data_IF_883788511739
#
_entry.id   IF_883788511739
#
_cell.length_a   1.000
_cell.length_b   1.000
_cell.length_c   1.000
_cell.angle_alpha   90.00
_cell.angle_beta   90.00
_cell.angle_gamma   90.00
#
_symmetry.space_group_name_H-M   'P 1'
#
loop_
_entity.id
_entity.type
_entity.pdbx_description
1 polymer ?
#
# COMPACT_ATOMS: atom_id res chain seq x y z
N UNK A 1 -2.88 15.88 5.96
CA UNK A 1 -3.44 17.47 5.21
C UNK A 1 -3.77 17.12 3.67
N UNK A 2 -4.65 17.93 3.34
CA UNK A 2 -4.63 18.01 1.80
C UNK A 2 -3.83 18.82 0.84
N UNK A 3 -3.54 17.54 0.71
CA UNK A 3 -2.18 18.36 -0.24
C UNK A 3 -2.86 18.85 -1.69
N UNK A 4 -1.88 20.08 -2.36
CA UNK A 4 -2.49 20.47 -3.53
C UNK A 4 -1.62 19.31 -4.90
N UNK A 5 -2.28 19.12 -6.19
CA UNK A 5 -2.65 17.95 -6.83
C UNK A 5 -2.20 18.86 -8.22
N UNK A 6 -1.42 18.72 -8.30
CA UNK A 6 -0.93 19.33 -9.97
C UNK A 6 -0.77 18.48 -11.19
N UNK A 7 -1.85 18.10 -11.97
CA UNK A 7 -2.00 17.40 -13.57
C UNK A 7 -0.61 17.90 -14.49
N UNK A 8 0.11 17.43 -14.47
CA UNK A 8 1.31 17.67 -16.15
C UNK A 8 1.38 16.81 -16.86
N UNK A 9 1.60 17.14 -17.85
CA UNK A 9 1.55 16.02 -19.62
C UNK A 9 1.33 17.16 -20.70
N UNK A 10 1.59 16.58 -22.02
CA UNK A 10 0.72 16.96 -23.50
C UNK A 10 0.04 16.88 -23.27
N UNK A 11 -0.71 17.65 -24.00
CA UNK A 11 -2.05 17.35 -24.99
C UNK A 11 -2.31 16.56 -24.99
N UNK A 12 -4.14 16.00 -24.98
CA UNK A 12 -4.17 14.66 -24.93
C UNK A 12 -3.79 13.39 -24.13
N UNK A 13 -2.77 13.82 -22.89
CA UNK A 13 -2.86 13.25 -21.95
C UNK A 13 -3.82 12.72 -21.02
N UNK A 14 -5.12 13.32 -21.04
CA UNK A 14 -6.44 12.90 -20.73
C UNK A 14 -6.26 14.40 -18.78
N UNK A 15 -5.64 15.38 -18.58
CA UNK A 15 -5.54 15.90 -17.60
C UNK A 15 -6.58 16.77 -16.92
N UNK A 16 -7.17 17.53 -18.27
CA UNK A 16 -8.68 18.07 -17.40
C UNK A 16 -9.97 16.82 -17.44
N UNK A 17 -9.92 15.40 -18.26
CA UNK A 17 -10.83 14.63 -17.99
C UNK A 17 -10.47 13.78 -16.63
N UNK A 18 -8.81 13.37 -16.12
CA UNK A 18 -8.70 13.12 -14.90
C UNK A 18 -8.74 14.03 -13.62
N UNK A 19 -8.86 15.17 -14.01
CA UNK A 19 -8.49 16.32 -12.98
C UNK A 19 -10.60 16.35 -12.42
N UNK A 20 -11.22 16.58 -13.37
CA UNK A 20 -12.97 16.66 -13.12
C UNK A 20 -13.05 15.02 -12.18
N UNK A 21 -12.96 14.09 -12.68
CA UNK A 21 -13.05 13.36 -11.64
C UNK A 21 -12.32 12.58 -10.49
N UNK A 22 -11.15 13.19 -10.26
CA UNK A 22 -10.72 13.36 -9.05
C UNK A 22 -10.82 13.98 -8.21
N UNK A 23 -11.47 14.96 -8.93
CA UNK A 23 -12.09 16.46 -7.99
C UNK A 23 -12.86 16.18 -7.41
N UNK A 24 -14.31 15.57 -8.15
CA UNK A 24 -15.75 15.05 -7.75
C UNK A 24 -15.36 13.89 -6.49
N UNK A 25 -13.84 12.65 -6.56
CA UNK A 25 -13.82 11.30 -6.18
C UNK A 25 -13.20 11.95 -4.42
N UNK A 26 -12.60 13.45 -4.78
CA UNK A 26 -11.53 13.43 -3.36
C UNK A 26 -12.75 14.75 -2.55
N UNK A 27 -13.71 15.52 -3.49
CA UNK A 27 -14.39 16.02 -2.54
C UNK A 27 -13.45 17.84 -2.99
N UNK A 28 -12.62 18.26 -3.87
CA UNK A 28 -11.67 19.22 -3.86
C UNK A 28 -11.74 19.83 -5.02
N UNK A 29 -11.65 21.21 -4.93
CA UNK A 29 -12.01 22.18 -5.97
C UNK A 29 -10.95 22.19 -6.64
N UNK A 30 -11.36 22.47 -8.27
CA UNK A 30 -10.83 22.26 -9.49
C UNK A 30 -10.28 23.65 -10.06
N UNK A 31 -9.02 23.56 -10.91
CA UNK A 31 -8.69 24.96 -11.35
C UNK A 31 -8.20 24.56 -12.58
N UNK A 32 -8.50 24.69 -13.77
CA UNK A 32 -7.66 24.75 -14.81
C UNK A 32 -6.93 25.87 -15.04
N UNK A 33 -6.03 25.96 -15.34
CA UNK A 33 -5.04 27.15 -15.52
C UNK A 33 -5.38 27.32 -16.74
N UNK A 34 -5.25 27.33 -17.82
CA UNK A 34 -5.45 27.74 -19.01
C UNK A 34 -6.71 29.14 -19.20
N UNK A 35 -7.89 28.29 -18.37
CA UNK A 35 -9.05 28.88 -18.28
C UNK A 35 -8.81 30.27 -17.44
N UNK A 36 -8.15 29.93 -16.27
CA UNK A 36 -7.62 30.90 -15.07
C UNK A 36 -6.97 31.88 -15.70
N UNK A 37 -5.91 31.74 -16.65
CA UNK A 37 -5.25 32.68 -17.43
C UNK A 37 -5.99 33.74 -17.90
N UNK A 38 -6.76 33.03 -18.85
CA UNK A 38 -7.82 33.58 -20.35
C UNK A 38 -8.79 34.63 -19.59
N UNK A 39 -9.44 33.97 -17.87
CA UNK A 39 -10.42 34.89 -17.00
C UNK A 39 -9.48 36.33 -16.18
N UNK A 40 -7.83 35.88 -16.20
CA UNK A 40 -6.98 36.87 -15.50
C UNK A 40 -6.95 38.24 -16.45
N UNK A 41 -6.82 37.77 -17.87
CA UNK A 41 -6.07 38.69 -18.97
C UNK A 41 -7.27 39.60 -19.17
N UNK A 42 -8.40 38.76 -19.28
CA UNK A 42 -9.82 39.05 -20.43
C UNK A 42 -9.87 38.67 -21.46
N UNK A 43 -8.89 37.72 -22.16
CA UNK A 43 -8.35 37.97 -23.21
C UNK A 43 -8.72 36.16 -23.20
N UNK A 44 -8.49 35.92 -25.35
CA UNK A 44 -8.35 34.29 -24.70
C UNK A 44 -6.65 33.93 -24.81
N UNK A 45 -6.52 32.50 -25.41
CA UNK A 45 -4.52 32.34 -24.91
C UNK A 45 -4.29 32.62 -26.56
N UNK A 46 -4.97 32.27 -27.34
CA UNK A 46 -4.42 32.96 -28.87
C UNK A 46 -4.53 34.02 -29.16
N UNK A 47 -4.84 35.17 -28.67
CA UNK A 47 -5.27 36.58 -28.47
C UNK A 47 -3.85 37.16 -27.49
N UNK A 48 -3.35 36.78 -27.07
CA UNK A 48 -2.98 37.06 -25.44
C UNK A 48 -1.32 36.69 -26.72
N UNK A 49 -1.19 35.32 -27.22
CA UNK A 49 -0.18 35.34 -28.44
C UNK A 49 0.20 36.00 -29.68
N UNK A 50 -1.55 36.77 -29.90
CA UNK A 50 -0.72 37.05 -31.00
C UNK A 50 -0.60 39.09 -30.61
N UNK A 51 -1.35 39.09 -29.60
CA UNK A 51 -1.13 40.94 -29.35
C UNK A 51 0.41 40.94 -28.59
N UNK A 52 0.55 40.21 -27.58
CA UNK A 52 1.15 40.40 -26.18
C UNK A 52 2.88 39.67 -26.56
N UNK A 53 2.63 38.58 -27.58
CA UNK A 53 3.75 37.25 -27.56
C UNK A 53 4.35 36.41 -26.48
N UNK A 54 4.51 35.44 -26.79
CA UNK A 54 4.86 34.63 -25.79
C UNK A 54 5.68 34.71 -24.67
N UNK A 55 6.52 35.93 -24.71
CA UNK A 55 6.97 35.74 -23.48
C UNK A 55 5.99 36.58 -22.12
N UNK A 56 4.81 36.77 -22.65
CA UNK A 56 4.07 37.60 -21.97
C UNK A 56 3.14 36.76 -21.29
N UNK A 57 2.83 35.91 -22.04
CA UNK A 57 1.78 34.59 -21.62
C UNK A 57 2.47 33.65 -20.61
N UNK A 58 3.71 33.23 -21.16
CA UNK A 58 4.67 32.46 -19.89
C UNK A 58 4.70 33.47 -18.25
N UNK A 59 4.91 34.72 -18.83
CA UNK A 59 4.91 35.41 -17.18
C UNK A 59 3.33 35.64 -16.57
N UNK A 60 2.29 35.74 -17.67
CA UNK A 60 1.28 35.30 -17.10
C UNK A 60 1.20 33.82 -16.38
N UNK A 61 1.38 33.13 -17.34
CA UNK A 61 1.00 31.44 -16.92
C UNK A 61 1.96 31.51 -15.52
N UNK A 62 2.99 31.85 -15.18
CA UNK A 62 3.95 32.01 -14.35
C UNK A 62 3.28 32.30 -12.79
N UNK A 63 2.81 33.63 -13.19
CA UNK A 63 1.84 34.43 -11.89
C UNK A 63 0.77 33.29 -11.67
N UNK A 64 0.00 33.23 -12.41
CA UNK A 64 -1.35 32.02 -12.59
C UNK A 64 -1.29 30.58 -11.99
N UNK A 65 0.15 30.31 -11.88
CA UNK A 65 0.47 28.90 -11.32
C UNK A 65 0.67 29.65 -9.56
N UNK A 66 1.40 30.29 -9.72
CA UNK A 66 2.02 30.65 -8.33
C UNK A 66 0.99 30.77 -7.57
N UNK A 67 0.03 31.47 -7.92
CA UNK A 67 -1.81 31.99 -6.48
C UNK A 67 -1.98 30.67 -6.48
N UNK A 68 -2.17 29.81 -7.50
CA UNK A 68 -2.97 28.35 -8.10
C UNK A 68 -2.27 27.59 -7.22
N UNK A 69 -0.86 27.59 -6.67
CA UNK A 69 -0.30 26.61 -5.81
C UNK A 69 -0.31 27.10 -4.14
N UNK A 70 -0.94 28.45 -4.00
CA UNK A 70 -1.33 28.67 -2.36
C UNK A 70 -2.91 28.10 -1.94
N UNK A 71 -3.45 27.57 -2.94
CA UNK A 71 -4.64 26.70 -2.72
C UNK A 71 -4.58 25.27 -2.61
N UNK A 72 -4.98 24.92 -1.72
CA UNK A 72 -5.98 23.35 -1.73
C UNK A 72 -6.67 23.14 -2.84
N UNK A 73 -5.88 22.13 -3.78
CA UNK A 73 -6.74 21.99 -4.85
C UNK A 73 -6.57 21.17 -6.00
N UNK A 74 -7.05 20.64 -7.05
CA UNK A 74 -6.72 19.76 -7.81
C UNK A 74 -6.49 20.57 -9.35
N UNK A 75 -5.18 21.23 -9.81
CA UNK A 75 -4.75 22.06 -11.04
C UNK A 75 -4.35 21.28 -11.66
N UNK A 76 -5.15 21.29 -12.84
CA UNK A 76 -4.21 21.19 -14.32
C UNK A 76 -4.08 21.76 -14.97
N UNK A 77 -3.04 21.71 -15.99
CA UNK A 77 -2.24 22.32 -16.53
C UNK A 77 -2.12 22.45 -17.87
N UNK A 78 -2.01 23.58 -18.65
CA UNK A 78 -1.44 23.43 -19.81
C UNK A 78 -0.24 22.83 -20.30
N UNK A 79 -0.55 22.23 -21.23
CA UNK A 79 0.70 21.22 -22.26
C UNK A 79 2.10 22.04 -21.90
N UNK A 80 2.36 23.70 -21.69
CA UNK A 80 3.66 23.81 -21.89
C UNK A 80 4.26 24.37 -20.64
N UNK A 81 3.52 24.40 -19.67
CA UNK A 81 3.43 24.86 -18.69
C UNK A 81 5.39 24.71 -17.85
N UNK A 82 5.80 22.96 -18.52
CA UNK A 82 7.27 22.91 -17.81
C UNK A 82 8.61 23.27 -18.82
N UNK A 83 7.94 24.19 -19.73
CA UNK A 83 8.98 24.82 -20.71
C UNK A 83 10.00 26.23 -19.79
N UNK A 84 8.87 26.81 -18.62
CA UNK A 84 8.92 27.79 -17.98
C UNK A 84 10.24 27.42 -16.63
N UNK A 85 11.33 27.52 -16.85
CA UNK A 85 12.37 27.13 -15.47
C UNK A 85 11.27 27.38 -14.25
N UNK A 86 10.94 28.63 -14.72
CA UNK A 86 10.45 29.13 -12.75
C UNK A 86 9.45 28.30 -12.90
N UNK A 87 8.61 27.98 -13.22
CA UNK A 87 7.38 27.14 -13.43
C UNK A 87 7.84 25.88 -12.92
N UNK A 88 8.77 25.06 -13.65
CA UNK A 88 9.55 23.65 -12.61
C UNK A 88 10.03 23.99 -11.54
N UNK A 89 10.75 25.60 -11.42
CA UNK A 89 11.23 25.47 -9.55
C UNK A 89 10.02 25.78 -8.91
N UNK A 90 9.17 26.35 -9.43
CA UNK A 90 7.76 26.36 -8.31
C UNK A 90 6.68 25.09 -8.25
N UNK A 91 6.86 24.48 -9.52
CA UNK A 91 6.21 22.78 -8.97
C UNK A 91 7.18 21.84 -8.25
N UNK A 92 8.60 22.16 -8.25
CA UNK A 92 9.32 21.06 -7.11
C UNK A 92 9.01 20.78 -5.86
N UNK A 93 8.09 22.03 -5.35
CA UNK A 93 7.60 21.88 -3.81
C UNK A 93 6.21 21.61 -3.85
N UNK A 94 5.45 21.09 -5.09
CA UNK A 94 4.49 20.64 -5.16
C UNK A 94 3.98 19.02 -5.39
N UNK A 95 2.88 18.40 -5.16
CA UNK A 95 2.83 17.07 -5.80
C UNK A 95 2.28 17.02 -6.87
N UNK A 96 2.99 16.71 -8.26
CA UNK A 96 3.13 17.00 -9.27
C UNK A 96 2.62 15.32 -9.98
N UNK A 97 1.67 15.10 -10.56
CA UNK A 97 1.20 13.73 -11.38
C UNK A 97 2.05 14.26 -12.56
N UNK A 98 2.62 13.36 -13.36
CA UNK A 98 2.96 13.76 -14.84
C UNK A 98 2.08 12.14 -15.71
N UNK A 99 1.08 12.77 -16.25
CA UNK A 99 0.37 11.78 -16.94
C UNK A 99 1.10 11.74 -18.63
N UNK A 100 1.77 10.45 -18.38
CA UNK A 100 2.53 10.01 -19.49
C UNK A 100 1.40 9.28 -20.81
N UNK A 101 1.95 8.93 -22.07
CA UNK A 101 1.26 8.77 -22.85
C UNK A 101 2.22 8.05 -24.17
N UNK A 102 2.38 7.09 -24.42
CA UNK A 102 2.78 6.28 -25.65
C UNK A 102 2.48 7.08 -26.65
N UNK A 103 3.52 7.20 -27.33
CA UNK A 103 3.92 8.82 -28.95
C UNK A 103 2.63 8.19 -29.92
N UNK A 104 2.16 6.87 -30.03
CA UNK A 104 1.11 7.04 -31.45
C UNK A 104 -0.40 6.76 -30.46
N UNK A 105 -0.52 6.46 -29.03
CA UNK A 105 -1.46 7.01 -28.90
C UNK A 105 -1.95 7.90 -28.40
N UNK A 106 -1.10 9.05 -28.23
CA UNK A 106 -1.11 10.43 -27.99
C UNK A 106 -1.04 10.82 -29.12
N UNK A 107 -0.92 10.66 -30.27
CA UNK A 107 -1.08 11.60 -31.17
C UNK A 107 -2.70 10.81 -32.03
N UNK A 108 -3.05 9.84 -31.84
CA UNK A 108 -4.63 9.14 -32.11
C UNK A 108 -5.24 10.21 -30.72
N UNK A 109 -5.38 10.18 -29.81
CA UNK A 109 -5.90 11.10 -28.74
C UNK A 109 -6.10 12.97 -29.81
N UNK A 110 -5.16 13.01 -29.77
CA UNK A 110 -5.11 14.41 -30.54
C UNK A 110 -5.71 14.80 -31.83
N UNK A 111 -5.55 13.60 -32.71
CA UNK A 111 -6.17 13.95 -33.77
C UNK A 111 -7.89 14.09 -33.95
N UNK A 112 -8.13 12.71 -32.85
CA UNK A 112 -9.77 12.54 -32.18
C UNK A 112 -10.07 13.39 -31.71
N UNK A 113 -9.59 14.72 -31.24
CA UNK A 113 -10.28 15.64 -30.12
C UNK A 113 -10.57 16.78 -31.01
N UNK A 114 -11.37 16.56 -31.96
CA UNK A 114 -12.38 17.47 -31.98
C UNK A 114 -12.96 19.00 -31.89
N UNK A 115 -13.37 18.54 -30.49
CA UNK A 115 -13.79 20.15 -29.79
C UNK A 115 -12.64 20.94 -29.20
N UNK A 116 -11.31 20.49 -29.62
CA UNK A 116 -10.26 21.75 -28.90
C UNK A 116 -9.02 21.74 -29.80
N UNK A 117 -9.33 21.91 -30.91
CA UNK A 117 -7.90 22.30 -31.95
C UNK A 117 -7.30 23.32 -31.77
N UNK A 118 -5.72 22.74 -30.79
CA UNK A 118 -5.05 23.79 -30.53
C UNK A 118 -4.24 24.57 -31.53
N UNK A 119 -3.51 25.83 -31.26
CA UNK A 119 -2.79 26.50 -32.54
C UNK A 119 -1.40 25.75 -32.67
N UNK A 120 -1.38 24.83 -31.71
CA UNK A 120 0.34 24.56 -31.76
C UNK A 120 0.39 23.15 -32.51
N UNK A 121 -0.27 22.74 -32.80
CA UNK A 121 -0.67 21.45 -33.55
C UNK A 121 -1.73 21.66 -35.06
N UNK A 122 -2.01 22.90 -35.28
CA UNK A 122 -2.44 23.09 -36.72
C UNK A 122 -1.34 22.88 -37.38
N UNK A 123 -1.57 22.38 -38.18
CA UNK A 123 -1.00 22.09 -39.36
C UNK A 123 0.69 21.34 -39.24
N UNK A 124 0.79 20.31 -38.07
CA UNK A 124 1.71 19.59 -38.01
C UNK A 124 1.20 18.03 -38.20
N UNK A 125 2.64 17.39 -38.52
CA UNK A 125 2.77 15.95 -39.04
C UNK A 125 2.34 15.27 -37.42
N UNK A 126 2.21 13.48 -37.53
CA UNK A 126 2.32 13.09 -36.61
C UNK A 126 3.41 13.04 -36.06
N UNK A 127 4.62 12.78 -36.77
CA UNK A 127 5.77 13.00 -36.49
C UNK A 127 6.52 14.02 -35.58
N UNK A 128 5.92 15.07 -36.19
CA UNK A 128 6.29 16.56 -35.61
C UNK A 128 5.57 16.69 -34.06
N UNK A 129 4.70 16.16 -33.79
CA UNK A 129 4.03 15.74 -32.68
C UNK A 129 4.79 15.06 -31.52
N UNK A 130 5.20 13.89 -32.29
CA UNK A 130 5.86 13.08 -31.31
C UNK A 130 7.43 13.51 -30.83
N UNK A 131 7.86 14.26 -32.07
CA UNK A 131 9.18 15.25 -32.09
C UNK A 131 9.06 16.28 -30.63
N UNK A 132 7.95 17.00 -30.44
CA UNK A 132 7.78 18.40 -29.38
C UNK A 132 7.76 17.28 -28.16
N UNK A 133 6.82 16.55 -28.53
CA UNK A 133 6.38 15.04 -27.12
C UNK A 133 7.81 14.91 -26.15
N UNK A 134 8.57 14.49 -27.02
CA UNK A 134 9.76 13.58 -26.32
C UNK A 134 10.61 15.18 -26.22
N UNK A 135 10.94 16.01 -26.59
CA UNK A 135 11.97 17.48 -26.13
C UNK A 135 10.96 18.00 -25.02
N UNK A 136 9.89 17.41 -25.07
CA UNK A 136 9.46 17.99 -23.70
C UNK A 136 9.47 16.94 -21.85
N UNK A 137 9.16 15.76 -22.73
CA UNK A 137 9.20 14.60 -21.52
C UNK A 137 10.04 14.76 -20.85
N UNK A 138 11.62 15.27 -20.64
CA UNK A 138 12.82 15.51 -19.87
C UNK A 138 12.09 16.64 -18.43
N UNK A 139 11.32 17.54 -18.89
CA UNK A 139 10.67 18.54 -18.33
C UNK A 139 9.65 18.34 -17.51
N UNK A 140 9.02 17.41 -17.83
CA UNK A 140 8.12 16.45 -17.37
C UNK A 140 8.56 15.52 -15.93
N UNK A 141 9.45 14.94 -16.58
CA UNK A 141 10.22 14.06 -15.76
C UNK A 141 10.63 14.75 -14.94
N UNK A 142 11.26 15.57 -15.04
CA UNK A 142 11.86 16.39 -13.65
C UNK A 142 11.19 17.29 -12.76
N UNK A 143 9.92 17.42 -12.76
CA UNK A 143 8.77 18.06 -11.98
C UNK A 143 7.99 16.89 -10.81
N UNK A 144 8.20 15.61 -11.95
CA UNK A 144 7.12 14.67 -11.37
C UNK A 144 7.55 13.75 -9.62
N UNK A 145 6.09 14.21 -8.99
CA UNK A 145 6.44 13.47 -8.15
C UNK A 145 5.92 12.24 -7.99
N UNK A 146 5.21 11.82 -9.17
CA UNK A 146 4.49 10.17 -9.90
C UNK A 146 3.99 10.46 -11.27
N UNK A 147 4.84 9.50 -11.74
CA UNK A 147 4.69 9.31 -13.32
C UNK A 147 3.20 7.89 -13.90
N UNK A 148 2.56 8.18 -14.45
CA UNK A 148 1.49 6.99 -14.65
C UNK A 148 1.19 7.11 -16.47
N UNK A 149 1.82 6.24 -16.67
CA UNK A 149 1.26 5.95 -18.12
C UNK A 149 -0.15 5.54 -18.61
N UNK A 150 -0.94 6.93 -19.01
CA UNK A 150 -2.09 6.44 -18.89
C UNK A 150 -2.36 5.53 -20.74
N UNK A 151 -1.70 5.11 -21.21
CA UNK A 151 -1.70 4.51 -22.88
C UNK A 151 -2.86 3.45 -22.81
N UNK A 152 -3.19 2.60 -21.59
CA UNK A 152 -3.78 1.82 -22.04
C UNK A 152 -4.92 1.70 -20.43
N UNK A 153 -4.93 2.67 -19.59
CA UNK A 153 -5.92 2.68 -18.66
C UNK A 153 -7.04 3.63 -18.78
N UNK A 154 -8.02 3.20 -18.12
CA UNK A 154 -9.15 3.93 -18.24
C UNK A 154 -9.21 5.31 -16.97
N UNK A 155 -9.65 6.27 -17.65
CA UNK A 155 -9.65 7.35 -16.55
C UNK A 155 -10.10 7.11 -14.89
N UNK A 156 -10.99 6.16 -14.55
CA UNK A 156 -11.06 5.84 -13.27
C UNK A 156 -9.62 5.23 -12.93
N UNK A 157 -9.09 4.09 -13.43
CA UNK A 157 -7.71 3.56 -13.08
C UNK A 157 -6.51 4.32 -12.91
N UNK A 158 -6.54 5.23 -13.57
CA UNK A 158 -5.25 6.78 -13.52
C UNK A 158 -6.22 7.28 -12.15
N UNK A 159 -7.24 7.55 -12.03
CA UNK A 159 -7.89 8.88 -10.70
C UNK A 159 -7.42 7.74 -9.78
N UNK A 160 -7.49 6.21 -9.42
CA UNK A 160 -7.51 5.21 -8.46
C UNK A 160 -5.63 5.33 -8.44
N UNK A 161 -5.04 5.16 -9.17
CA UNK A 161 -3.13 5.35 -8.53
C UNK A 161 -3.38 6.49 -8.20
N UNK A 162 -3.72 7.27 -8.31
CA UNK A 162 -3.27 8.91 -7.84
C UNK A 162 -3.83 8.78 -6.51
N UNK A 163 -4.93 8.81 -6.48
CA UNK A 163 -5.47 8.45 -4.92
C UNK A 163 -4.66 7.63 -3.90
N UNK A 164 -4.29 6.56 -4.65
CA UNK A 164 -3.71 5.32 -4.14
C UNK A 164 -1.78 5.89 -3.84
N UNK A 165 -1.46 6.52 -4.63
CA UNK A 165 -0.39 7.11 -4.16
C UNK A 165 -0.10 8.00 -2.96
N UNK A 166 -1.06 9.11 -2.60
CA UNK A 166 -1.09 9.66 -1.62
C UNK A 166 -1.19 8.93 -0.40
N UNK A 167 -1.93 7.56 -0.42
CA UNK A 167 -1.89 6.68 1.17
C UNK A 167 -1.05 6.57 1.66
N UNK A 168 -0.54 6.61 2.67
CA UNK A 168 0.48 5.69 3.78
C UNK A 168 0.17 4.99 4.26
N UNK A 169 0.98 4.04 4.04
CA UNK A 169 1.00 2.71 4.62
C UNK A 169 1.65 1.81 5.54
N UNK A 170 1.72 1.88 6.47
CA UNK A 170 2.78 1.34 7.91
C UNK A 170 3.45 -0.27 7.80
N UNK A 171 4.27 -0.71 8.36
CA UNK A 171 4.49 -2.08 8.76
C UNK A 171 5.90 -2.37 9.65
N UNK A 172 5.50 -3.40 10.02
CA UNK A 172 6.70 -4.03 11.37
C UNK A 172 7.89 -4.23 10.34
N UNK A 173 8.96 -3.20 10.03
CA UNK A 173 10.62 -3.46 10.02
C UNK A 173 11.17 -4.59 10.50
N UNK A 174 12.15 -4.55 9.59
CA UNK A 174 12.78 -3.65 8.48
C UNK A 174 12.52 -3.75 7.03
N UNK A 175 13.01 -2.67 5.94
CA UNK A 175 12.71 -3.26 4.95
C UNK A 175 13.03 -4.49 4.62
N UNK A 176 12.63 -5.03 3.91
CA UNK A 176 13.11 -6.55 3.88
C UNK A 176 12.51 -8.18 4.40
N UNK A 177 12.21 -7.43 5.52
CA UNK A 177 11.29 -8.61 6.47
C UNK A 177 10.07 -9.21 5.92
N UNK A 178 10.05 -9.89 6.41
CA UNK A 178 8.51 -10.92 5.95
C UNK A 178 7.39 -10.06 5.70
N UNK A 179 7.40 -9.01 6.62
CA UNK A 179 6.34 -8.05 6.73
C UNK A 179 6.23 -7.32 5.33
N UNK A 180 7.66 -6.30 4.77
CA UNK A 180 8.04 -5.69 3.61
C UNK A 180 7.65 -6.68 2.98
N UNK A 181 7.88 -8.21 2.75
CA UNK A 181 7.36 -9.25 1.46
C UNK A 181 5.76 -9.18 1.54
N UNK A 182 5.30 -9.36 2.40
CA UNK A 182 3.86 -9.71 2.34
C UNK A 182 3.17 -8.02 2.13
N UNK A 183 3.65 -7.19 2.32
CA UNK A 183 3.44 -5.26 2.13
C UNK A 183 3.13 -5.15 0.37
N UNK A 184 4.53 -5.47 -0.27
CA UNK A 184 4.83 -5.79 -1.62
C UNK A 184 3.60 -6.70 -2.90
N UNK A 185 3.30 -7.31 -1.98
CA UNK A 185 2.13 -8.07 -2.81
C UNK A 185 0.77 -7.20 -3.02
N UNK A 186 0.95 -6.38 -2.34
CA UNK A 186 -0.79 -5.39 -2.59
C UNK A 186 -0.67 -4.21 -2.90
N UNK A 187 0.73 -3.22 -2.63
CA UNK A 187 1.19 -2.35 -2.79
C UNK A 187 2.28 -1.56 -4.17
N UNK A 188 1.69 -0.60 -4.59
CA UNK A 188 2.43 -0.45 -6.09
C UNK A 188 3.05 1.13 -5.67
N UNK A 189 2.03 1.82 -5.57
CA UNK A 189 2.35 3.63 -5.44
C UNK A 189 2.22 4.16 -4.23
N UNK A 190 2.02 3.55 -2.71
CA UNK A 190 1.70 3.60 -1.81
C UNK A 190 3.17 4.09 -0.86
N UNK A 191 2.92 5.33 -0.32
CA UNK A 191 4.10 5.49 0.61
C UNK A 191 4.05 4.58 1.66
N UNK A 192 5.01 4.20 1.82
CA UNK A 192 5.51 2.73 2.85
C UNK A 192 6.28 3.35 4.29
N UNK A 193 5.87 3.06 5.09
CA UNK A 193 6.86 3.55 6.18
C UNK A 193 6.62 2.25 7.50
N UNK A 194 8.42 2.23 7.48
CA UNK A 194 8.50 1.53 8.64
C UNK A 194 8.40 1.74 10.63
N UNK A 195 8.20 0.35 10.71
CA UNK A 195 7.83 0.96 12.70
C UNK A 195 8.66 -0.10 13.25
N UNK A 196 9.20 0.36 14.06
CA UNK A 196 10.36 -0.80 15.26
C UNK A 196 9.45 -2.18 16.20
N UNK A 197 8.29 -1.44 16.05
CA UNK A 197 7.20 -2.56 16.44
C UNK A 197 5.96 -2.40 15.92
N UNK A 198 4.69 -3.36 16.06
CA UNK A 198 3.64 -3.55 16.12
C UNK A 198 2.23 -2.66 17.05
N UNK A 199 3.17 -2.51 17.91
CA UNK A 199 2.10 -1.65 18.67
C UNK A 199 2.07 -0.19 18.03
N UNK A 200 3.37 0.53 17.69
CA UNK A 200 4.15 1.62 17.17
C UNK A 200 3.08 1.55 15.57
N UNK A 201 2.99 1.18 15.37
CA UNK A 201 2.32 0.85 14.02
C UNK A 201 1.03 1.15 13.75
N UNK A 202 0.80 0.34 14.77
CA UNK A 202 -1.28 0.78 15.08
C UNK A 202 -1.75 1.89 15.72
N UNK A 203 -0.33 2.45 16.35
CA UNK A 203 -1.08 3.35 16.87
C UNK A 203 -0.82 4.75 16.23
N UNK A 204 0.14 4.46 15.32
CA UNK A 204 0.00 6.01 13.77
C UNK A 204 -1.33 5.25 13.08
N UNK A 205 -1.64 4.39 13.19
CA UNK A 205 -3.12 4.46 12.29
C UNK A 205 -3.97 4.99 12.82
N UNK A 206 -4.35 4.31 14.69
CA UNK A 206 -5.00 5.08 15.29
C UNK A 206 -5.44 6.37 15.58
N UNK A 207 -4.31 7.01 15.32
CA UNK A 207 -3.58 8.88 15.50
C UNK A 207 -3.89 9.38 14.08
N UNK A 208 -4.48 8.46 12.93
CA UNK A 208 -4.48 9.36 11.84
C UNK A 208 -3.40 9.67 11.17
N UNK A 209 -1.95 9.16 11.64
CA UNK A 209 -1.14 9.41 10.91
C UNK A 209 -0.52 8.77 9.66
N UNK A 210 -1.25 7.61 9.50
CA UNK A 210 -1.06 6.42 8.74
C UNK A 210 -2.59 6.44 8.45
N UNK A 211 -2.67 5.86 6.86
CA UNK A 211 -3.93 5.52 6.23
C UNK A 211 -4.24 4.28 6.59
N UNK A 212 -3.58 3.33 6.15
CA UNK A 212 -3.41 2.13 6.90
C UNK A 212 -1.98 1.25 7.10
N UNK A 213 -2.41 0.15 8.22
CA UNK A 213 -1.28 -1.01 8.46
C UNK A 213 -1.64 -2.11 8.01
N UNK A 214 0.38 -2.64 8.13
CA UNK A 214 0.14 -4.36 7.73
C UNK A 214 1.01 -4.49 8.80
N UNK A 215 0.27 -5.59 9.36
CA UNK A 215 0.13 -6.21 11.27
C UNK A 215 0.99 -7.71 10.56
N UNK A 216 1.43 -8.50 11.20
CA UNK A 216 1.41 -10.21 11.62
C UNK A 216 0.01 -10.40 12.42
N UNK A 217 -0.76 -11.27 12.08
CA UNK A 217 -1.53 -11.78 13.40
C UNK A 217 -1.36 -12.86 13.57
N UNK A 218 -1.00 -14.16 12.70
CA UNK A 218 -0.81 -15.48 13.18
C UNK A 218 0.33 -15.97 12.25
N UNK A 219 1.23 -16.37 13.25
CA UNK A 219 1.88 -17.99 12.41
C UNK A 219 1.26 -19.33 12.46
N UNK A 220 1.54 -20.17 11.34
CA UNK A 220 1.44 -21.55 11.73
C UNK A 220 1.78 -22.61 12.75
N UNK A 221 2.93 -21.89 12.97
CA UNK A 221 3.86 -23.02 14.06
C UNK A 221 3.67 -22.26 15.47
N UNK A 222 3.56 -21.21 15.37
CA UNK A 222 3.58 -20.65 16.46
C UNK A 222 2.06 -19.84 17.20
N UNK A 223 0.95 -19.22 16.40
CA UNK A 223 -0.14 -19.47 16.92
C UNK A 223 -0.50 -17.55 16.46
N UNK A 224 -0.95 -17.18 17.60
CA UNK A 224 -1.26 -15.93 17.12
C UNK A 224 -0.51 -14.35 17.92
N UNK A 225 -0.07 -13.61 17.08
CA UNK A 225 0.95 -12.47 17.34
C UNK A 225 -0.19 -11.69 17.96
N UNK A 226 -0.03 -12.04 19.64
CA UNK A 226 -0.98 -11.25 20.39
C UNK A 226 -0.94 -10.00 20.79
N UNK A 227 0.54 -9.30 20.44
CA UNK A 227 0.94 -7.50 20.23
C UNK A 227 -0.15 -7.30 19.23
N UNK A 228 -0.61 -7.60 18.12
CA UNK A 228 -1.56 -7.14 16.53
C UNK A 228 -3.53 -7.26 17.69
N UNK A 229 -3.26 -8.61 18.19
CA UNK A 229 -5.01 -8.79 18.34
C UNK A 229 -5.06 -8.21 19.58
N UNK A 230 -4.13 -8.08 20.74
CA UNK A 230 -4.50 -7.43 21.48
C UNK A 230 -4.62 -5.81 21.09
N UNK A 231 -3.76 -5.20 20.91
CA UNK A 231 -3.96 -3.97 20.18
C UNK A 231 -5.13 -3.08 19.58
N UNK A 232 -5.87 -4.57 18.81
CA UNK A 232 -6.94 -4.29 18.08
C UNK A 232 -8.36 -4.49 19.22
N UNK A 233 -8.37 -5.04 20.39
CA UNK A 233 -9.67 -5.23 21.01
C UNK A 233 -9.89 -3.71 21.43
N UNK A 234 -11.61 -3.55 21.58
CA UNK A 234 -12.08 -1.90 22.11
C UNK A 234 -11.85 -1.04 20.94
N UNK A 235 -11.01 -1.30 19.58
CA UNK A 235 -10.43 -0.56 19.09
C UNK A 235 -11.61 -0.18 18.01
N UNK A 236 -12.53 0.86 17.83
CA UNK A 236 -13.74 1.41 17.66
C UNK A 236 -13.05 1.88 15.99
N UNK A 237 -14.14 1.82 14.83
CA UNK A 237 -13.27 2.45 13.62
C UNK A 237 -11.84 2.13 13.35
N UNK A 238 -11.10 0.49 13.27
CA UNK A 238 -10.44 0.00 12.70
C UNK A 238 -10.53 -0.97 12.35
N UNK A 239 -10.67 -1.41 10.72
CA UNK A 239 -11.29 -2.45 9.99
C UNK A 239 -9.99 -3.44 9.27
N UNK A 240 -10.30 -4.74 9.31
CA UNK A 240 -9.19 -5.64 8.51
C UNK A 240 -10.10 -5.35 7.15
N UNK A 241 -9.25 -4.57 6.02
CA UNK A 241 -9.31 -4.27 4.69
C UNK A 241 -8.88 -5.94 3.59
N UNK A 242 -7.70 -6.66 3.89
CA UNK A 242 -7.34 -7.69 3.33
C UNK A 242 -6.80 -8.39 4.26
N UNK A 243 -6.46 -9.23 4.13
CA UNK A 243 -5.45 -10.62 4.43
C UNK A 243 -4.61 -10.93 3.25
N UNK A 244 -3.29 -11.09 3.65
CA UNK A 244 -2.02 -12.21 3.05
C UNK A 244 -1.74 -13.26 3.45
N UNK A 245 -1.89 -14.43 3.39
CA UNK A 245 -1.03 -15.11 3.65
C UNK A 245 0.05 -15.24 2.86
N UNK A 246 1.32 -15.32 3.58
CA UNK A 246 2.74 -15.45 3.12
C UNK A 246 3.67 -16.98 3.40
N UNK A 247 3.92 -17.83 2.22
CA UNK A 247 4.72 -18.82 3.10
C UNK A 247 6.21 -18.15 3.27
N UNK A 248 6.49 -18.86 4.70
CA UNK A 248 7.25 -18.59 5.29
C UNK A 248 8.78 -19.11 4.51
N UNK A 249 9.95 -19.36 4.10
CA UNK A 249 11.06 -20.35 3.69
C UNK A 249 12.13 -19.56 4.13
N UNK A 250 13.20 -20.03 4.95
CA UNK A 250 14.33 -19.32 5.63
C UNK A 250 14.82 -20.53 4.22
N UNK A 251 16.37 -19.44 4.37
CA UNK A 251 17.85 -19.63 3.72
C UNK A 251 18.88 -19.37 4.39
N UNK A 252 19.72 -20.28 4.28
CA UNK A 252 20.97 -20.05 4.95
C UNK A 252 21.80 -19.52 4.17
N UNK A 253 22.25 -18.33 4.28
CA UNK A 253 23.16 -16.86 3.49
C UNK A 253 24.57 -16.79 4.53
N UNK A 254 25.50 -16.77 3.28
CA UNK A 254 26.72 -16.47 3.72
C UNK A 254 27.70 -16.69 2.87
N UNK A 255 28.92 -16.57 3.19
CA UNK A 255 30.23 -16.39 2.04
C UNK A 255 30.62 -18.03 1.72
N UNK A 256 30.81 -18.72 2.77
CA UNK A 256 31.34 -20.29 2.45
C UNK A 256 30.11 -21.20 3.33
N UNK A 257 30.09 -22.35 2.85
CA UNK A 257 29.20 -23.28 3.88
C UNK A 257 30.20 -24.24 4.52
N UNK A 258 31.40 -24.36 4.22
CA UNK A 258 32.42 -24.86 4.73
C UNK A 258 33.48 -24.60 6.18
N UNK A 259 33.09 -23.35 6.12
CA UNK A 259 34.07 -22.33 6.99
C UNK A 259 33.03 -22.02 7.99
N UNK A 260 31.92 -22.13 8.21
CA UNK A 260 30.45 -21.43 9.16
C UNK A 260 31.02 -22.06 10.73
N UNK A 261 31.36 -21.07 11.33
CA UNK A 261 31.53 -21.57 12.76
C UNK A 261 30.27 -20.87 13.82
N UNK A 262 30.06 -19.60 13.09
CA UNK A 262 28.49 -18.98 13.99
C UNK A 262 27.20 -18.81 12.71
N UNK A 263 25.83 -18.97 13.31
CA UNK A 263 25.05 -18.89 12.49
C UNK A 263 23.70 -17.88 13.21
N UNK A 264 23.66 -16.65 12.55
CA UNK A 264 22.60 -15.59 13.25
C UNK A 264 21.37 -15.37 12.48
N UNK A 265 20.47 -15.28 13.47
CA UNK A 265 19.27 -14.92 13.17
C UNK A 265 18.01 -14.55 14.52
N UNK A 266 16.98 -14.36 14.26
CA UNK A 266 16.12 -14.02 14.70
C UNK A 266 15.68 -15.66 15.92
N UNK A 267 15.42 -15.51 17.10
CA UNK A 267 14.96 -16.62 18.01
C UNK A 267 14.53 -17.81 17.55
N UNK A 268 13.17 -17.03 16.77
CA UNK A 268 12.19 -18.28 16.27
C UNK A 268 12.83 -18.83 14.92
N UNK A 269 13.67 -18.15 14.06
CA UNK A 269 13.99 -18.64 12.79
C UNK A 269 15.20 -19.83 13.20
N UNK A 270 16.08 -19.75 14.10
CA UNK A 270 16.66 -20.59 14.66
C UNK A 270 15.99 -21.70 14.95
N UNK A 271 14.85 -21.58 15.40
CA UNK A 271 13.96 -23.08 16.51
C UNK A 271 13.78 -23.36 15.31
N UNK A 272 13.01 -23.00 13.84
CA UNK A 272 12.49 -23.22 12.95
C UNK A 272 13.52 -24.36 11.89
N UNK A 273 14.70 -23.81 12.37
CA UNK A 273 15.40 -24.50 10.99
C UNK A 273 16.77 -25.47 12.36
N UNK A 274 16.52 -25.93 13.56
CA UNK A 274 17.04 -26.32 14.20
C UNK A 274 17.36 -27.71 13.79
N UNK A 275 16.31 -28.75 13.34
CA UNK A 275 17.10 -30.06 12.15
C UNK A 275 18.05 -29.69 11.59
N UNK A 276 18.20 -29.11 10.51
CA UNK A 276 19.04 -28.91 9.58
C UNK A 276 20.53 -28.17 10.00
N UNK A 277 20.15 -27.41 11.36
CA UNK A 277 21.78 -27.04 11.44
C UNK A 277 21.90 -27.81 12.43
N UNK A 278 21.58 -28.70 13.47
CA UNK A 278 22.15 -30.03 14.17
C UNK A 278 22.48 -30.97 13.01
N UNK A 279 21.80 -31.46 11.75
CA UNK A 279 22.62 -32.50 10.77
C UNK A 279 23.36 -31.49 10.30
N UNK A 280 23.96 -30.71 9.56
CA UNK A 280 24.53 -30.11 8.96
C UNK A 280 25.61 -29.13 9.46
N UNK A 281 25.64 -28.33 10.69
CA UNK A 281 26.34 -27.43 11.42
C UNK A 281 26.14 -27.82 13.02
N UNK A 282 26.65 -28.93 13.25
CA UNK A 282 26.19 -29.52 14.98
C UNK A 282 27.09 -29.07 15.69
N UNK A 283 28.98 -28.20 15.44
CA UNK A 283 29.44 -27.60 16.00
C UNK A 283 29.04 -25.17 15.79
N UNK A 284 28.05 -25.43 15.12
CA UNK A 284 27.97 -23.82 14.86
C UNK A 284 27.40 -23.03 16.31
N UNK A 285 27.90 -21.78 16.66
CA UNK A 285 27.64 -21.55 17.69
C UNK A 285 26.14 -20.28 17.36
N UNK A 286 25.25 -20.74 17.99
CA UNK A 286 23.62 -20.15 17.73
C UNK A 286 23.92 -18.26 18.44
N UNK A 287 23.76 -17.42 17.31
CA UNK A 287 23.44 -16.24 18.23
C UNK A 287 22.41 -15.44 17.51
N UNK A 288 21.13 -15.49 18.70
CA UNK A 288 20.18 -14.26 18.31
C UNK A 288 20.48 -12.65 18.21
N UNK A 289 19.55 -12.42 16.83
CA UNK A 289 20.01 -11.12 16.66
C UNK A 289 18.25 -10.56 16.78
N UNK A 290 18.19 -8.99 16.74
CA UNK A 290 16.73 -8.80 16.71
C UNK A 290 15.81 -9.07 15.70
N UNK A 291 16.32 -8.80 14.47
CA UNK A 291 15.48 -9.69 13.08
C UNK A 291 16.41 -10.30 12.13
N UNK A 292 16.28 -11.51 11.33
CA UNK A 292 16.22 -12.08 10.95
C UNK A 292 16.94 -11.52 9.07
N UNK A 293 16.32 -10.30 8.87
CA UNK A 293 17.29 -9.46 8.14
C UNK A 293 18.36 -8.72 8.80
N UNK A 294 18.60 -8.61 9.82
CA UNK A 294 19.77 -7.76 10.66
C UNK A 294 21.03 -8.76 10.82
N UNK A 295 20.45 -9.61 11.03
CA UNK A 295 21.23 -11.16 10.29
C UNK A 295 22.07 -11.10 9.02
N UNK A 296 21.78 -10.88 8.46
CA UNK A 296 21.89 -10.59 6.57
C UNK A 296 22.53 -9.41 6.63
N UNK A 297 22.63 -8.33 7.28
CA UNK A 297 23.43 -6.89 7.23
C UNK A 297 24.41 -7.04 7.97
N UNK A 298 24.59 -7.69 9.02
CA UNK A 298 25.45 -7.70 9.36
C UNK A 298 27.08 -9.15 8.75
N UNK A 299 26.10 -10.12 8.12
CA UNK A 299 27.43 -10.96 7.06
C UNK A 299 27.89 -10.06 6.39
N UNK A 300 26.90 -9.08 6.01
CA UNK A 300 27.35 -8.33 4.37
C UNK A 300 28.05 -7.36 5.14
N UNK A 301 28.05 -6.57 5.95
CA UNK A 301 28.87 -5.79 6.54
C UNK A 301 30.63 -6.05 6.71
N UNK A 302 30.16 -7.12 7.35
CA UNK A 302 31.74 -8.32 7.90
C UNK A 302 32.25 -8.59 7.02
N UNK A 303 31.64 -9.53 6.32
CA UNK A 303 32.30 -10.38 4.79
C UNK A 303 33.02 -11.48 5.44
N UNK A 304 32.52 -12.36 6.51
CA UNK A 304 33.75 -12.81 6.98
C UNK A 304 33.05 -14.49 6.93
N UNK A 305 33.96 -15.54 6.20
CA UNK A 305 33.66 -16.59 5.90
C UNK A 305 32.66 -17.39 6.31
N UNK A 306 33.23 -16.80 8.18
CA UNK A 306 32.92 -18.09 9.54
C UNK A 306 31.97 -17.82 9.89
N UNK A 307 31.23 -17.03 9.20
CA UNK A 307 29.58 -16.43 9.44
C UNK A 307 28.58 -16.67 8.33
N UNK A 308 27.53 -17.20 9.49
CA UNK A 308 25.89 -17.32 8.23
C UNK A 308 25.26 -16.53 8.69
N UNK A 309 24.13 -16.50 7.98
CA UNK A 309 22.62 -15.94 8.39
C UNK A 309 21.48 -16.57 8.14
N UNK A 310 20.76 -17.14 9.14
CA UNK A 310 19.29 -17.72 8.58
C UNK A 310 18.37 -16.32 8.29
N UNK A 311 17.52 -16.43 6.91
CA UNK A 311 16.63 -15.27 6.99
C UNK A 311 15.61 -15.76 5.49
N UNK A 312 15.04 -14.86 4.62
CA UNK A 312 13.90 -14.79 3.57
C UNK A 312 15.18 -14.48 2.61
N UNK A 313 14.83 -15.22 1.07
CA UNK A 313 15.36 -15.19 -0.27
C UNK A 313 15.69 -13.57 -0.22
N UNK A 314 14.99 -12.70 0.03
CA UNK A 314 14.58 -11.10 -0.15
C UNK A 314 15.42 -10.15 0.07
N UNK A 315 15.87 -10.68 1.71
CA UNK A 315 17.44 -10.43 2.21
C UNK A 315 18.55 -10.53 1.56
N UNK A 316 18.69 -11.67 1.43
CA UNK A 316 19.69 -12.42 0.40
C UNK A 316 20.08 -11.50 -0.57
N UNK A 317 19.00 -11.27 -1.64
CA UNK A 317 18.77 -10.57 -2.88
C UNK A 317 19.40 -9.11 -2.42
N UNK A 318 18.54 -8.47 -1.64
CA UNK A 318 18.88 -7.14 -1.30
C UNK A 318 20.29 -6.67 -0.67
N UNK A 319 21.01 -7.36 0.05
CA UNK A 319 22.01 -7.13 0.74
C UNK A 319 23.74 -7.93 -0.10
N UNK A 320 23.17 -8.58 -1.35
CA UNK A 320 23.58 -8.77 -2.34
C UNK A 320 24.94 -10.05 -1.54
N UNK A 321 24.27 -10.99 -0.73
CA UNK A 321 25.28 -12.00 0.26
C UNK A 321 24.64 -13.42 -0.63
N UNK A 322 25.13 -13.86 -0.54
CA UNK A 322 24.85 -15.86 -1.76
C UNK A 322 24.67 -16.50 -0.80
N UNK A 323 23.60 -17.14 -1.19
CA UNK A 323 22.41 -18.44 -0.95
C UNK A 323 23.20 -19.31 -0.50
N UNK A 324 23.43 -20.06 0.18
CA UNK A 324 24.31 -21.52 0.81
C UNK A 324 23.53 -22.44 0.83
N UNK A 325 22.27 -22.55 1.25
CA UNK A 325 20.99 -23.62 0.85
C UNK A 325 19.80 -23.03 1.19
N UNK A 326 18.89 -23.34 0.43
CA UNK A 326 17.63 -23.06 0.36
C UNK A 326 16.79 -23.62 0.72
N UNK A 327 15.49 -23.24 1.80
CA UNK A 327 14.39 -24.15 2.04
C UNK A 327 15.07 -24.70 3.43
N UNK A 328 15.26 -24.19 4.33
CA UNK A 328 16.33 -25.17 5.27
C UNK A 328 15.42 -25.00 6.34
N UNK A 329 14.30 -24.84 6.79
CA UNK A 329 13.01 -24.90 7.75
C UNK A 329 12.30 -26.39 7.59
N UNK A 330 12.04 -26.84 9.32
CA UNK A 330 12.06 -27.67 9.21
C UNK A 330 10.42 -28.48 9.40
N UNK A 331 9.24 -27.42 8.94
CA UNK A 331 8.63 -27.57 8.36
C UNK A 331 7.93 -26.71 7.30
N UNK A 332 7.67 -27.57 5.80
CA UNK A 332 7.20 -26.58 4.68
C UNK A 332 5.68 -26.07 4.71
N UNK A 333 5.11 -25.85 5.74
CA UNK A 333 3.91 -25.70 5.99
C UNK A 333 3.94 -24.06 7.20
N UNK A 334 5.01 -23.71 6.80
CA UNK A 334 4.93 -22.61 7.69
C UNK A 334 4.88 -21.54 7.01
N UNK A 335 3.52 -20.77 7.38
CA UNK A 335 2.75 -19.32 7.18
C UNK A 335 2.31 -18.24 7.95
N UNK A 336 2.92 -17.50 7.44
CA UNK A 336 2.11 -15.98 8.65
C UNK A 336 1.16 -15.55 7.79
N UNK A 337 -0.26 -15.08 8.07
CA UNK A 337 -1.30 -14.13 8.40
C UNK A 337 -1.15 -12.97 8.47
N UNK A 338 -0.96 -11.84 7.25
CA UNK A 338 -1.17 -10.30 7.72
C UNK A 338 -2.35 -9.88 7.64
N UNK A 339 -2.52 -8.57 8.24
CA UNK A 339 -3.45 -7.92 8.02
C UNK A 339 -3.06 -6.73 7.30
N UNK A 340 -4.05 -6.33 6.43
CA UNK A 340 -4.22 -4.50 6.36
C UNK A 340 -5.39 -3.93 7.23
N UNK A 341 -4.73 -3.54 7.97
CA UNK A 341 -5.55 -2.51 9.00
C UNK A 341 -6.13 -0.75 8.26
N UNK A 342 -7.25 -0.57 8.42
CA UNK A 342 -7.69 0.74 8.53
C UNK A 342 -9.14 0.82 8.37
N UNK A 343 -9.22 2.56 8.88
CA UNK A 343 -10.42 3.23 8.72
C UNK A 343 -11.23 3.18 7.65
N UNK A 344 -10.59 3.27 6.23
CA UNK A 344 -10.45 4.01 5.00
C UNK A 344 -11.24 2.40 4.14
N UNK A 345 -11.39 2.60 3.23
CA UNK A 345 -11.24 1.12 2.07
C UNK A 345 -10.34 1.16 1.55
N UNK A 346 -9.93 -0.05 1.54
CA UNK A 346 -8.26 -0.59 0.65
C UNK A 346 -8.83 -0.84 -0.96
N UNK A 347 -8.33 -0.54 -1.72
CA UNK A 347 -8.39 -0.89 -3.04
C UNK A 347 -7.77 -2.19 -2.97
N UNK A 348 -9.27 -3.22 -3.01
CA UNK A 348 -8.66 -4.29 -3.10
C UNK A 348 -8.89 -5.16 -4.95
N UNK A 349 -9.33 -4.21 -5.51
CA UNK A 349 -10.10 -4.03 -7.14
C UNK A 349 -8.91 -5.65 -8.10
N UNK A 350 -7.65 -5.29 -7.89
CA UNK A 350 -6.53 -6.35 -8.31
C UNK A 350 -6.54 -7.45 -7.39
N UNK A 351 -6.79 -7.84 -6.50
CA UNK A 351 -6.59 -8.56 -5.66
C UNK A 351 -7.61 -9.83 -6.11
N UNK A 352 -6.81 -10.82 -7.10
CA UNK A 352 -7.66 -11.75 -7.68
C UNK A 352 -7.95 -12.83 -6.69
N UNK A 353 -9.09 -13.35 -5.87
CA UNK A 353 -9.20 -13.94 -5.02
C UNK A 353 -10.54 -13.87 -4.75
N UNK A 354 -11.02 -15.45 -4.43
CA UNK A 354 -12.77 -15.89 -4.05
C UNK A 354 -12.84 -16.13 -2.47
N UNK A 355 -11.95 -16.17 -1.93
CA UNK A 355 -12.05 -16.25 -0.40
C UNK A 355 -12.33 -15.01 0.32
N UNK A 356 -13.14 -15.03 1.24
CA UNK A 356 -12.99 -14.44 2.22
C UNK A 356 -13.67 -14.54 3.96
N UNK A 357 -13.20 -14.11 4.53
CA UNK A 357 -13.24 -14.04 6.37
C UNK A 357 -14.02 -13.19 6.81
N UNK A 358 -14.87 -13.37 7.50
CA UNK A 358 -15.07 -12.21 8.42
C UNK A 358 -14.89 -12.45 10.00
N UNK A 359 -13.87 -11.16 10.16
CA UNK A 359 -13.41 -11.38 12.06
C UNK A 359 -14.32 -10.85 13.16
N UNK A 360 -14.86 -11.57 14.04
CA UNK A 360 -15.27 -11.18 15.34
C UNK A 360 -14.50 -11.34 16.24
N UNK A 361 -14.61 -10.38 17.48
CA UNK A 361 -14.40 -10.05 18.51
C UNK A 361 -15.61 -10.30 19.46
N UNK A 362 -15.53 -10.76 20.49
CA UNK A 362 -16.80 -11.25 20.80
C UNK A 362 -16.64 -11.72 22.57
N UNK A 363 -17.10 -10.55 23.23
CA UNK A 363 -17.48 -10.73 24.61
C UNK A 363 -18.50 -10.71 25.38
N UNK A 364 -18.18 -11.80 26.22
CA UNK A 364 -19.65 -12.57 26.46
C UNK A 364 -20.12 -11.70 27.78
N UNK A 365 -21.12 -11.88 27.97
CA UNK A 365 -22.32 -10.77 29.45
C UNK A 365 -21.77 -11.18 30.91
N UNK A 366 -21.26 -12.48 31.03
CA UNK A 366 -21.02 -13.02 32.34
C UNK A 366 -20.54 -14.44 31.76
N UNK A 367 -19.41 -14.57 32.42
CA UNK A 367 -18.86 -16.00 32.67
C UNK A 367 -19.79 -16.85 33.61
N UNK A 368 -20.62 -17.74 32.70
CA UNK A 368 -21.57 -18.74 33.11
C UNK A 368 -21.48 -20.33 32.12
N UNK A 369 -21.55 -21.27 32.97
CA UNK A 369 -21.77 -22.70 32.27
C UNK A 369 -22.55 -22.30 31.04
N UNK A 370 -21.80 -22.83 29.76
CA UNK A 370 -22.47 -22.85 28.54
C UNK A 370 -22.29 -22.13 27.48
N UNK A 371 -21.58 -20.58 28.63
CA UNK A 371 -22.26 -19.28 27.33
C UNK A 371 -21.17 -19.24 26.20
N UNK A 372 -20.65 -19.80 26.60
CA UNK A 372 -19.45 -20.45 24.86
C UNK A 372 -20.18 -20.90 23.83
N UNK A 373 -21.00 -21.78 24.30
CA UNK A 373 -21.71 -23.01 23.95
C UNK A 373 -22.60 -22.05 22.76
N UNK A 374 -23.52 -21.32 23.58
CA UNK A 374 -24.55 -20.33 23.21
C UNK A 374 -23.95 -19.55 21.63
N UNK A 375 -23.12 -18.73 22.01
CA UNK A 375 -22.19 -18.43 21.14
C UNK A 375 -21.72 -18.70 19.89
N UNK A 376 -21.20 -20.16 20.11
CA UNK A 376 -21.23 -21.69 19.24
C UNK A 376 -22.42 -21.45 18.32
N UNK A 377 -23.62 -21.83 18.87
CA UNK A 377 -24.82 -22.08 18.28
C UNK A 377 -25.32 -20.98 17.38
N UNK A 378 -25.37 -20.09 17.88
CA UNK A 378 -25.74 -18.88 16.38
C UNK A 378 -25.12 -19.18 14.85
N UNK A 379 -23.62 -19.43 15.22
CA UNK A 379 -23.38 -19.79 13.76
C UNK A 379 -23.88 -20.64 13.63
N UNK A 380 -23.73 -21.98 14.29
CA UNK A 380 -23.54 -23.21 13.68
C UNK A 380 -25.46 -23.94 13.19
N UNK A 381 -26.39 -23.12 13.59
CA UNK A 381 -27.41 -23.24 13.30
C UNK A 381 -28.08 -22.21 11.65
N UNK A 382 -26.79 -21.78 11.34
CA UNK A 382 -27.10 -20.89 10.03
C UNK A 382 -25.78 -21.94 9.19
N UNK A 383 -25.02 -22.74 9.64
CA UNK A 383 -24.03 -23.57 8.75
C UNK A 383 -22.65 -22.65 8.67
N UNK A 384 -22.58 -21.35 9.42
CA UNK A 384 -21.68 -20.51 9.26
C UNK A 384 -20.34 -21.28 9.94
N UNK A 385 -19.21 -21.42 9.05
CA UNK A 385 -17.67 -22.66 8.81
C UNK A 385 -16.90 -21.39 9.72
N UNK A 386 -16.62 -21.52 11.31
CA UNK A 386 -15.37 -21.05 11.98
C UNK A 386 -14.31 -21.88 11.70
N UNK A 387 -13.18 -20.81 11.25
CA UNK A 387 -11.81 -21.46 10.75
C UNK A 387 -10.96 -21.22 12.01
N UNK A 388 -11.08 -20.13 12.91
CA UNK A 388 -10.69 -19.59 14.16
C UNK A 388 -11.46 -19.72 14.83
N UNK A 389 -11.41 -20.11 16.59
CA UNK A 389 -11.47 -19.56 17.58
C UNK A 389 -10.28 -19.40 18.40
N UNK A 390 -10.56 -18.21 19.21
CA UNK A 390 -9.31 -18.16 20.19
C UNK A 390 -9.89 -17.31 21.53
N UNK A 391 -9.66 -17.73 22.73
CA UNK A 391 -10.11 -17.16 23.89
C UNK A 391 -9.17 -16.13 24.36
N UNK A 392 -9.02 -15.11 24.22
CA UNK A 392 -8.00 -13.70 24.91
C UNK A 392 -8.39 -13.11 26.58
N UNK A 393 -7.10 -12.83 27.59
CA UNK A 393 -7.84 -12.14 28.44
C UNK A 393 -7.87 -10.38 27.86
N UNK A 394 -9.18 -9.43 28.52
CA UNK A 394 -9.31 -8.06 28.55
C UNK A 394 -8.34 -7.69 29.61
N UNK A 395 -7.86 -8.44 30.49
CA UNK A 395 -6.65 -7.16 31.21
C UNK A 395 -7.01 -6.33 31.83
N UNK A 396 -8.28 -7.09 32.11
CA UNK A 396 -8.90 -5.89 33.27
C UNK A 396 -9.43 -6.62 34.55
N UNK A 397 -10.07 -8.19 34.52
CA UNK A 397 -9.89 -8.78 35.77
C UNK A 397 -9.32 -9.89 35.46
N UNK A 398 -8.95 -11.04 36.12
CA UNK A 398 -8.82 -12.76 36.58
C UNK A 398 -10.13 -12.91 36.16
N UNK A 399 -10.55 -13.82 34.72
CA UNK A 399 -11.46 -14.53 34.13
C UNK A 399 -12.56 -14.11 33.60
N UNK A 400 -12.27 -12.61 32.82
CA UNK A 400 -12.44 -12.18 31.60
C UNK A 400 -11.82 -12.02 30.38
N UNK A 401 -12.77 -13.19 29.51
CA UNK A 401 -11.99 -12.96 28.55
C UNK A 401 -12.99 -12.11 27.45
N UNK A 402 -12.35 -12.16 25.69
CA UNK A 402 -12.86 -11.99 24.55
C UNK A 402 -12.53 -13.39 23.81
N UNK A 403 -13.43 -13.67 22.76
CA UNK A 403 -12.94 -14.33 21.66
C UNK A 403 -12.72 -13.98 20.70
N UNK A 404 -11.41 -14.40 19.82
CA UNK A 404 -11.80 -14.20 18.44
C UNK A 404 -11.93 -14.91 17.53
N UNK A 405 -13.36 -14.70 16.85
CA UNK A 405 -13.94 -15.80 15.84
C UNK A 405 -13.24 -15.11 14.61
N UNK A 406 -12.88 -16.26 13.57
CA UNK A 406 -12.72 -15.99 11.98
C UNK A 406 -13.68 -16.83 11.56
N UNK A 407 -14.91 -16.66 11.15
CA UNK A 407 -15.64 -17.18 10.09
C UNK A 407 -15.08 -17.36 8.52
N UNK A 408 -15.18 -18.59 7.71
CA UNK A 408 -15.41 -18.32 6.44
C UNK A 408 -16.60 -17.89 5.81
N UNK A 409 -16.09 -16.90 4.53
CA UNK A 409 -17.25 -16.04 4.31
C UNK A 409 -17.98 -17.08 2.63
N UNK A 410 -18.79 -17.82 2.76
CA UNK A 410 -19.63 -18.54 1.79
C UNK A 410 -21.12 -18.54 1.57
N UNK A 411 -21.37 -17.85 2.30
CA UNK A 411 -23.02 -17.95 2.29
C UNK A 411 -23.09 -16.59 2.42
N UNK A 412 -24.89 -16.21 2.14
CA UNK A 412 -25.16 -14.95 2.41
C UNK A 412 -25.06 -14.05 3.23
N UNK A 413 -24.64 -12.66 2.85
CA UNK A 413 -24.23 -12.04 4.07
C UNK A 413 -25.15 -11.78 5.03
N UNK A 414 -26.74 -11.51 5.26
CA UNK A 414 -27.77 -11.99 5.71
C UNK A 414 -27.43 -12.88 6.75
N UNK A 415 -26.69 -14.00 7.09
CA UNK A 415 -26.71 -14.72 7.75
C UNK A 415 -25.89 -14.32 8.93
N UNK A 416 -24.93 -13.89 8.39
CA UNK A 416 -23.88 -12.97 9.13
C UNK A 416 -24.36 -12.18 10.03
N UNK A 417 -24.74 -11.08 8.97
CA UNK A 417 -25.76 -10.49 10.35
C UNK A 417 -26.71 -10.56 11.63
N UNK A 418 -27.64 -11.41 10.93
CA UNK A 418 -28.85 -11.85 11.86
C UNK A 418 -27.64 -12.81 13.10
N UNK A 419 -26.41 -13.54 12.53
CA UNK A 419 -25.77 -14.19 13.98
C UNK A 419 -25.29 -12.53 15.07
N UNK A 420 -25.00 -12.55 14.25
CA UNK A 420 -24.04 -10.81 15.12
C UNK A 420 -25.43 -10.47 15.87
N UNK A 421 -26.72 -9.83 15.52
CA UNK A 421 -27.66 -9.35 16.54
C UNK A 421 -28.21 -10.62 17.43
N UNK A 422 -28.01 -11.87 16.80
CA UNK A 422 -28.61 -12.43 17.71
C UNK A 422 -27.67 -12.40 19.29
N UNK A 423 -26.06 -12.58 18.53
CA UNK A 423 -25.10 -12.59 19.51
C UNK A 423 -25.11 -11.24 21.06
N UNK A 424 -25.27 -9.78 20.27
CA UNK A 424 -25.76 -8.64 20.78
C UNK A 424 -26.90 -8.49 21.91
N UNK A 425 -28.51 -9.62 21.19
CA UNK A 425 -29.51 -9.65 22.12
C UNK A 425 -29.08 -10.64 23.09
N UNK A 426 -28.16 -11.47 22.88
CA UNK A 426 -27.77 -12.47 24.01
C UNK A 426 -27.33 -11.75 25.18
N UNK A 427 -26.66 -10.56 25.13
CA UNK A 427 -25.87 -9.78 25.91
C UNK A 427 -24.63 -9.67 25.55
N UNK A 428 -23.55 -10.20 23.96
CA UNK A 428 -22.23 -10.22 24.22
C UNK A 428 -22.28 -8.61 23.72
N UNK A 429 -21.14 -8.30 24.02
CA UNK A 429 -20.63 -7.18 23.25
C UNK A 429 -19.96 -7.76 22.00
N UNK A 430 -19.93 -7.49 20.04
CA UNK A 430 -19.35 -7.77 19.09
C UNK A 430 -18.65 -6.88 18.45
N UNK A 431 -17.53 -6.88 18.39
CA UNK A 431 -16.71 -6.01 17.71
C UNK A 431 -16.64 -6.80 16.50
N UNK A 432 -16.90 -6.12 15.27
CA UNK A 432 -17.13 -6.78 13.55
C UNK A 432 -15.87 -5.41 13.27
N UNK A 433 -14.66 -7.01 12.70
CA UNK A 433 -13.70 -6.20 12.49
C UNK A 433 -13.83 -6.01 10.70
N UNK A 434 -14.98 -6.27 10.21
CA UNK A 434 -15.16 -6.56 9.10
C UNK A 434 -15.15 -7.80 8.39
N UNK A 435 -16.15 -8.18 6.86
CA UNK A 435 -15.65 -8.64 5.60
C UNK A 435 -14.64 -8.29 4.74
N UNK A 436 -13.73 -8.85 4.45
CA UNK A 436 -11.97 -9.15 3.69
C UNK A 436 -11.56 -9.90 3.27
N UNK A 437 -11.48 -9.90 1.81
CA UNK A 437 -10.21 -11.15 0.93
C UNK A 437 -9.43 -11.81 1.25
N UNK A 438 -9.20 -12.29 1.12
CA UNK A 438 -7.84 -13.01 1.72
C UNK A 438 -6.93 -13.62 0.58
N UNK A 439 -5.04 -12.98 0.09
CA UNK A 439 -5.00 -13.15 -0.50
C UNK A 439 -3.88 -14.73 -0.20
N UNK A 440 -3.58 -15.11 -0.92
CA UNK A 440 -2.60 -16.47 -1.11
C UNK A 440 -1.38 -16.48 -1.83
N UNK A 441 0.15 -16.13 -1.56
CA UNK A 441 1.11 -16.11 -2.06
C UNK A 441 1.44 -17.66 -2.65
N UNK A 442 1.50 -17.20 -3.98
CA UNK A 442 1.54 -18.69 -5.07
C UNK A 442 2.97 -18.28 -5.15
#
# INVERSE_FOLDING_TARGET
>A
MKTTIVLVGYMGAGKSTVAKLLAEKLAMPIVDLDKKIEESAQMSIPDIFAEQGEAAFRKLESRVLQESLQQTGIIATGGGVVLSKTNRDLLKDAWVVFLDCQDDVLVQRIFNDRQNIRPVVQNKTAEQIKEIYQDRKPFYDEVASLTIDTSSLTVDEVVQQIIQAQQTIGYLGPVNSFSFQALKQVVDHQKVVEFASIPLCIDALLKEKLDFALVPIENSLEGSVHASVDRLYDQKECYVQAEIVLPIYQQLIGYDAKQIKKILSHPQALAQCQKYIEEHFPCAFLEPVQSTTAAVLEIAQRKDKSLAAIAGKQAAKFYQVPILASNIQDNDFNQTRFWILGKKHFDTSRLTTSEQKLTLYITLPKDSPGALHKVLAAFAWRDLNLVKIESRPQKTKLGEYFFIVDLQVNRPHILYQNAIEELEALGCVVQNLGMYPVLHHS
#
